data_IF_805470466471
#
_entry.id   IF_805470466471
#
_cell.length_a   1.000
_cell.length_b   1.000
_cell.length_c   1.000
_cell.angle_alpha   90.00
_cell.angle_beta   90.00
_cell.angle_gamma   90.00
#
_symmetry.space_group_name_H-M   'P 1'
#
loop_
_entity.id
_entity.type
_entity.pdbx_description
1 polymer ?
#
# COMPACT_ATOMS: atom_id res chain seq x y z
N UNK A 1 -25.94 -16.26 12.48
CA UNK A 1 -24.55 -16.38 12.78
C UNK A 1 -23.93 -15.21 11.77
N UNK A 2 -23.44 -16.32 10.69
CA UNK A 2 -23.11 -15.16 9.84
C UNK A 2 -23.25 -13.81 9.66
N UNK A 3 -24.58 -13.09 9.39
CA UNK A 3 -24.81 -11.95 9.33
C UNK A 3 -24.86 -11.13 10.31
N UNK A 4 -24.76 -11.22 11.73
CA UNK A 4 -23.84 -10.16 12.75
C UNK A 4 -22.51 -10.35 12.59
N UNK A 5 -21.95 -11.50 11.98
CA UNK A 5 -20.36 -11.09 12.11
C UNK A 5 -20.45 -10.28 11.27
N UNK A 6 -20.89 -9.94 10.06
CA UNK A 6 -20.87 -9.03 8.76
C UNK A 6 -21.25 -7.50 9.33
N UNK A 7 -22.69 -7.58 10.22
CA UNK A 7 -22.92 -6.45 10.81
C UNK A 7 -22.06 -5.97 11.54
N UNK A 8 -21.43 -6.45 12.53
CA UNK A 8 -20.22 -5.92 13.24
C UNK A 8 -18.94 -5.52 12.79
N UNK A 9 -18.47 -6.45 11.49
CA UNK A 9 -17.21 -5.56 11.28
C UNK A 9 -17.58 -5.03 10.29
N UNK A 10 -18.64 -4.32 9.59
CA UNK A 10 -18.87 -3.22 9.20
C UNK A 10 -19.37 -1.87 9.61
N UNK A 11 -19.36 -2.47 10.68
CA UNK A 11 -19.46 -1.19 11.95
C UNK A 11 -18.24 -0.79 11.96
N UNK A 12 -17.50 -1.79 12.63
CA UNK A 12 -16.02 -1.12 13.02
C UNK A 12 -15.34 -0.38 11.65
N UNK A 13 -15.09 -0.87 10.76
CA UNK A 13 -14.58 -0.43 9.66
C UNK A 13 -15.37 1.14 9.71
N UNK A 14 -16.63 1.30 9.61
CA UNK A 14 -17.42 2.74 9.39
C UNK A 14 -16.74 3.58 10.80
N UNK A 15 -16.25 2.76 11.60
CA UNK A 15 -16.03 3.35 12.94
C UNK A 15 -14.64 3.47 13.40
N UNK A 16 -13.74 3.20 12.39
CA UNK A 16 -12.18 3.18 11.88
C UNK A 16 -11.89 4.78 10.71
N UNK A 17 -13.61 4.80 9.87
CA UNK A 17 -13.02 6.17 9.24
C UNK A 17 -13.68 7.22 9.91
N UNK A 18 -14.84 7.13 10.93
CA UNK A 18 -15.43 8.01 11.63
C UNK A 18 -14.17 8.55 12.79
N UNK A 19 -13.36 7.96 12.92
CA UNK A 19 -12.25 8.05 13.88
C UNK A 19 -12.91 7.89 15.41
N UNK A 20 -14.22 7.08 15.68
CA UNK A 20 -15.11 6.85 16.59
C UNK A 20 -14.25 7.09 17.76
N UNK A 21 -13.62 6.63 18.80
CA UNK A 21 -12.12 6.56 19.51
C UNK A 21 -10.58 6.60 18.58
N UNK A 22 -9.80 7.08 19.85
CA UNK A 22 -8.72 7.13 19.98
C UNK A 22 -8.03 6.14 19.33
N UNK A 23 -8.62 4.85 19.32
CA UNK A 23 -7.85 3.38 18.97
C UNK A 23 -8.00 3.62 17.07
N UNK A 24 -9.63 3.90 17.10
CA UNK A 24 -9.44 4.36 15.61
C UNK A 24 -9.09 5.45 14.90
N UNK A 25 -8.93 6.31 15.28
CA UNK A 25 -8.28 7.52 14.95
C UNK A 25 -6.63 7.07 14.46
N UNK A 26 -6.44 6.32 15.64
CA UNK A 26 -4.81 5.97 15.61
C UNK A 26 -4.53 4.96 13.95
N UNK A 27 -5.18 4.13 13.65
CA UNK A 27 -5.45 3.47 12.76
C UNK A 27 -5.64 3.89 11.58
N UNK A 28 -6.83 4.60 11.79
CA UNK A 28 -7.01 5.29 9.99
C UNK A 28 -6.13 6.22 9.82
N UNK A 29 -5.00 7.17 10.69
CA UNK A 29 -4.31 8.27 10.70
C UNK A 29 -2.75 7.56 10.07
N UNK A 30 -2.36 5.92 10.83
CA UNK A 30 -1.26 5.59 9.88
C UNK A 30 -1.87 4.91 8.86
N UNK A 31 -3.13 4.43 8.58
CA UNK A 31 -3.32 4.41 7.09
C UNK A 31 -3.53 5.01 6.11
N UNK A 32 -3.68 6.40 6.44
CA UNK A 32 -4.25 7.89 5.68
C UNK A 32 -2.18 7.72 5.67
N UNK A 33 -1.67 8.37 6.47
CA UNK A 33 -0.29 8.49 6.58
C UNK A 33 0.40 7.56 5.52
N UNK A 34 0.61 6.09 5.35
CA UNK A 34 0.93 5.25 3.91
C UNK A 34 0.59 5.12 3.00
N UNK A 35 -0.52 5.30 3.03
CA UNK A 35 -1.43 5.40 1.82
C UNK A 35 -0.88 6.69 1.03
N UNK A 36 -0.86 8.01 1.41
CA UNK A 36 -0.53 8.89 1.11
C UNK A 36 1.33 8.77 0.60
N UNK A 37 2.05 8.81 1.59
CA UNK A 37 3.41 8.01 1.14
C UNK A 37 3.99 7.49 0.34
N UNK A 38 2.43 6.40 0.21
CA UNK A 38 2.90 5.10 -1.04
C UNK A 38 2.63 5.99 -2.39
N UNK A 39 1.43 6.62 -2.64
CA UNK A 39 1.11 7.77 -3.71
C UNK A 39 2.40 8.57 -4.10
N UNK A 40 2.32 9.00 -3.34
CA UNK A 40 4.11 9.78 -3.81
C UNK A 40 5.14 9.15 -4.21
N UNK A 41 5.43 7.93 -3.54
CA UNK A 41 6.31 7.37 -3.80
C UNK A 41 6.34 6.68 -5.54
N UNK A 42 4.91 6.48 -5.52
CA UNK A 42 4.11 5.64 -6.69
C UNK A 42 4.35 7.04 -8.06
N UNK A 43 4.62 7.90 -7.60
CA UNK A 43 4.54 8.96 -8.85
C UNK A 43 6.00 9.47 -9.18
N UNK A 44 6.56 9.35 -8.06
CA UNK A 44 8.16 9.77 -8.45
C UNK A 44 8.90 8.70 -8.98
N UNK A 45 8.48 6.84 -8.78
CA UNK A 45 8.99 5.75 -9.38
C UNK A 45 8.61 5.70 -10.84
N UNK A 46 7.04 6.24 -10.69
CA UNK A 46 6.69 6.08 -12.53
C UNK A 46 7.26 7.05 -13.08
N UNK A 47 7.67 8.68 -12.97
CA UNK A 47 8.52 9.42 -13.06
C UNK A 47 10.31 8.87 -13.92
N UNK A 48 10.68 8.39 -12.61
CA UNK A 48 12.40 7.52 -12.96
C UNK A 48 12.39 6.71 -13.56
N UNK A 49 11.20 5.66 -13.79
CA UNK A 49 10.96 4.47 -14.88
C UNK A 49 10.60 5.16 -16.22
N UNK A 50 10.07 6.17 -16.52
CA UNK A 50 9.95 6.78 -17.53
C UNK A 50 10.87 7.15 -17.92
N UNK A 51 11.96 8.25 -17.38
CA UNK A 51 12.83 8.27 -17.45
C UNK A 51 14.13 7.60 -17.87
N UNK A 52 14.30 6.44 -16.89
CA UNK A 52 15.33 5.15 -17.29
C UNK A 52 15.04 4.30 -18.44
N UNK A 53 13.57 4.15 -18.74
CA UNK A 53 13.58 2.98 -19.72
C UNK A 53 13.25 3.40 -21.08
N UNK A 54 12.51 4.92 -20.76
CA UNK A 54 11.63 5.00 -22.85
C UNK A 54 12.81 5.04 -23.64
N UNK A 55 14.22 4.94 -23.48
CA UNK A 55 14.88 5.34 -24.67
C UNK A 55 15.27 3.59 -24.78
N UNK A 56 15.64 2.68 -23.96
CA UNK A 56 15.83 1.44 -24.09
C UNK A 56 15.29 0.67 -25.60
N UNK A 57 15.93 0.24 -26.30
CA UNK A 57 15.40 -0.33 -27.63
C UNK A 57 14.12 -1.60 -27.34
N UNK A 58 14.48 -2.50 -26.11
CA UNK A 58 13.60 -3.69 -25.84
C UNK A 58 12.28 -3.28 -24.47
N UNK A 59 12.64 -2.10 -23.95
CA UNK A 59 11.72 -1.79 -23.06
C UNK A 59 10.03 -1.72 -23.27
N UNK A 60 9.61 -2.28 -22.54
CA UNK A 60 7.64 -1.76 -22.34
C UNK A 60 7.70 -0.85 -21.95
N UNK A 61 8.34 -0.12 -21.22
CA UNK A 61 8.14 1.36 -20.33
C UNK A 61 8.35 2.71 -21.37
N UNK A 62 7.67 2.50 -22.25
CA UNK A 62 7.68 4.07 -23.29
C UNK A 62 6.96 5.22 -23.30
N UNK A 63 5.67 5.04 -22.25
CA UNK A 63 4.97 6.02 -21.91
C UNK A 63 5.21 6.58 -20.43
N UNK A 64 4.43 7.98 -20.22
CA UNK A 64 3.97 7.76 -19.34
C UNK A 64 3.27 7.04 -17.99
N UNK A 65 2.20 6.40 -19.07
CA UNK A 65 1.14 5.56 -18.66
C UNK A 65 1.40 4.12 -18.68
N UNK A 66 2.59 3.85 -19.14
CA UNK A 66 2.75 1.72 -19.09
C UNK A 66 3.92 2.09 -17.45
N UNK A 67 4.65 3.60 -17.68
CA UNK A 67 5.27 3.40 -16.61
C UNK A 67 4.91 3.73 -14.86
N UNK A 68 3.69 4.15 -14.77
CA UNK A 68 2.61 4.71 -13.59
C UNK A 68 2.19 3.29 -13.50
N UNK A 69 1.66 2.43 -14.79
CA UNK A 69 1.20 0.96 -14.42
C UNK A 69 1.77 0.33 -13.88
N UNK A 70 3.12 -0.05 -14.91
CA UNK A 70 4.25 -0.63 -13.79
C UNK A 70 4.92 -0.72 -12.75
N UNK A 71 5.03 0.73 -12.01
CA UNK A 71 5.39 1.25 -10.70
C UNK A 71 4.11 0.55 -10.09
N UNK A 72 3.01 1.15 -10.03
CA UNK A 72 1.63 0.82 -9.01
C UNK A 72 1.72 -0.63 -9.24
N UNK A 73 1.77 -1.33 -10.23
CA UNK A 73 1.44 -3.02 -9.62
C UNK A 73 2.61 -4.07 -9.66
N UNK A 74 3.75 -3.14 -8.90
CA UNK A 74 5.22 -2.92 -8.50
C UNK A 74 5.14 -3.18 -6.98
N UNK A 75 4.44 -1.46 -7.08
CA UNK A 75 4.30 -1.33 -5.04
C UNK A 75 3.36 -2.15 -5.29
N UNK A 76 2.38 -2.59 -5.67
CA UNK A 76 1.11 -3.39 -5.11
C UNK A 76 1.54 -4.93 -4.88
N UNK A 77 2.62 -5.55 -5.53
CA UNK A 77 3.45 -7.19 -5.36
C UNK A 77 2.87 -7.75 -5.96
N UNK A 78 1.76 -7.32 -6.82
CA UNK A 78 1.10 -8.13 -7.79
C UNK A 78 1.68 -8.29 -9.36
N UNK A 79 2.90 -7.19 -9.80
CA UNK A 79 3.73 -6.84 -10.94
C UNK A 79 2.90 -6.60 -12.04
N UNK A 80 3.29 -6.32 -13.26
CA UNK A 80 2.78 -6.05 -14.30
C UNK A 80 3.05 -7.41 -15.38
N UNK A 81 1.46 -6.95 -16.12
CA UNK A 81 2.25 -8.16 -17.71
C UNK A 81 3.38 -7.18 -18.21
N UNK A 82 3.29 -6.25 -18.27
CA UNK A 82 4.59 -5.57 -18.84
C UNK A 82 6.38 -5.88 -18.42
N UNK A 83 6.90 -6.38 -19.29
CA UNK A 83 8.49 -6.77 -19.56
C UNK A 83 9.50 -5.71 -17.96
N UNK A 84 10.18 -6.25 -16.88
CA UNK A 84 10.41 -5.46 -15.86
C UNK A 84 11.96 -4.79 -16.63
N UNK A 85 11.95 -3.41 -15.97
CA UNK A 85 12.99 -3.09 -16.60
C UNK A 85 14.16 -3.46 -16.93
N UNK A 86 15.05 -3.17 -18.59
CA UNK A 86 16.49 -3.71 -18.41
C UNK A 86 17.05 -2.77 -18.29
N UNK A 87 17.51 -1.48 -18.02
CA UNK A 87 18.46 -1.08 -17.86
C UNK A 87 18.69 -0.89 -16.42
N UNK A 88 20.05 -0.57 -16.16
CA UNK A 88 20.67 -0.79 -14.75
C UNK A 88 20.17 0.13 -13.89
N UNK A 89 19.47 1.45 -14.45
CA UNK A 89 18.51 2.35 -13.60
C UNK A 89 17.69 2.25 -13.08
N UNK A 90 17.11 1.31 -13.88
CA UNK A 90 15.34 0.65 -13.72
C UNK A 90 15.47 -0.82 -12.56
N UNK A 91 16.42 -1.37 -13.07
CA UNK A 91 16.45 -2.51 -11.71
C UNK A 91 16.99 -2.18 -10.79
N UNK A 92 17.78 -1.22 -10.21
CA UNK A 92 18.24 -0.46 -8.71
C UNK A 92 17.06 0.22 -8.67
N UNK A 93 15.91 0.87 -9.20
CA UNK A 93 14.59 1.43 -8.85
C UNK A 93 13.89 0.16 -8.50
N UNK A 94 13.57 -1.10 -9.21
CA UNK A 94 12.86 -2.17 -8.87
C UNK A 94 13.27 -2.78 -7.48
N UNK A 95 14.01 -2.91 -7.32
CA UNK A 95 14.54 -3.18 -5.65
C UNK A 95 14.00 -2.43 -5.02
N UNK A 96 13.93 -1.06 -4.91
CA UNK A 96 13.87 0.18 -4.31
C UNK A 96 12.29 -0.49 -3.94
N UNK A 97 11.73 -0.11 -4.96
CA UNK A 97 10.14 -0.30 -4.83
C UNK A 97 9.44 -1.69 -3.81
N UNK A 98 10.36 -2.93 -4.16
CA UNK A 98 10.26 -4.05 -3.76
C UNK A 98 10.25 -3.96 -2.39
N UNK A 99 11.63 -3.41 -1.60
CA UNK A 99 11.92 -2.80 -0.23
C UNK A 99 10.88 -2.00 0.29
N UNK A 100 10.36 -1.04 -0.59
CA UNK A 100 9.36 0.10 0.35
C UNK A 100 7.74 -1.05 0.14
N UNK A 101 7.40 -1.67 -0.87
CA UNK A 101 6.22 -2.29 -0.77
C UNK A 101 5.95 -3.41 0.38
N UNK A 102 6.99 -4.19 0.44
CA UNK A 102 7.56 -5.38 1.90
C UNK A 102 6.95 -4.01 3.12
N UNK A 103 8.22 -3.28 3.60
CA UNK A 103 7.84 -2.26 4.53
C UNK A 103 6.02 -1.73 4.71
N UNK A 104 5.65 -0.99 3.55
CA UNK A 104 4.13 -0.56 3.44
C UNK A 104 3.34 -2.01 4.21
N UNK A 105 3.56 -3.44 3.67
CA UNK A 105 2.48 -4.13 4.20
C UNK A 105 3.03 -5.32 5.19
N UNK A 106 4.10 -4.55 6.03
CA UNK A 106 4.55 -5.21 7.15
C UNK A 106 4.16 -4.21 8.05
N UNK A 107 4.23 -3.14 7.58
CA UNK A 107 3.61 -1.60 8.46
C UNK A 107 2.05 -2.12 8.81
N UNK A 108 1.33 -2.06 7.90
CA UNK A 108 0.10 -2.35 7.82
C UNK A 108 -0.45 -3.41 8.76
N UNK A 109 -0.17 -4.72 8.43
CA UNK A 109 -0.51 -5.84 9.18
C UNK A 109 0.14 -5.64 10.67
N UNK A 110 1.26 -4.91 11.19
CA UNK A 110 1.23 -4.57 12.23
C UNK A 110 0.59 -3.39 13.04
N UNK A 111 0.05 -2.75 12.15
CA UNK A 111 -1.29 -1.45 12.74
C UNK A 111 -2.10 -2.23 12.98
N UNK A 112 -2.80 -2.92 11.93
CA UNK A 112 -3.89 -4.07 11.98
C UNK A 112 -3.48 -4.73 13.55
N UNK A 113 -2.41 -5.54 13.71
CA UNK A 113 -2.97 -6.81 14.53
C UNK A 113 -2.86 -6.25 16.14
N UNK A 114 -2.41 -4.50 16.24
CA UNK A 114 -1.96 -3.42 17.35
C UNK A 114 -3.21 -3.20 17.38
N UNK A 115 -4.10 -2.72 16.46
CA UNK A 115 -5.52 -2.32 16.88
C UNK A 115 -6.47 -3.59 17.33
N UNK A 116 -6.50 -4.59 16.41
CA UNK A 116 -7.07 -6.27 17.06
C UNK A 116 -6.92 -6.25 18.44
N UNK A 117 -5.66 -6.32 19.34
CA UNK A 117 -5.37 -6.38 20.15
C UNK A 117 -6.00 -5.20 21.18
N UNK A 118 -6.01 -4.06 21.29
CA UNK A 118 -6.27 -3.41 21.92
C UNK A 118 -8.05 -3.31 21.87
N UNK A 119 -8.28 -3.16 20.80
CA UNK A 119 -9.92 -3.97 20.89
C UNK A 119 -10.46 -4.76 21.40
N UNK A 120 -9.56 -5.91 21.71
CA UNK A 120 -9.63 -6.69 22.80
C UNK A 120 -10.13 -6.62 24.06
N UNK A 121 -8.94 -6.22 24.30
CA UNK A 121 -8.47 -5.30 25.81
C UNK A 121 -9.53 -4.27 26.44
N UNK A 122 -10.40 -3.55 25.10
CA UNK A 122 -11.12 -3.22 25.84
C UNK A 122 -12.77 -2.89 25.56
N UNK A 123 -12.82 -4.46 25.02
CA UNK A 123 -14.08 -5.08 25.21
C UNK A 123 -14.35 -6.39 26.47
N UNK A 124 -13.04 -6.67 26.77
CA UNK A 124 -13.22 -7.64 27.78
C UNK A 124 -13.49 -6.63 29.47
N UNK A 125 -12.55 -5.48 28.89
CA UNK A 125 -13.28 -3.89 30.49
C UNK A 125 -14.53 -3.66 30.42
N UNK A 126 -15.12 -3.86 29.84
CA UNK A 126 -16.48 -3.12 29.37
C UNK A 126 -17.48 -4.66 29.77
N UNK A 127 -16.98 -6.00 30.32
CA UNK A 127 -17.56 -7.09 30.43
C UNK A 127 -17.70 -7.17 31.82
#
# INVERSE_FOLDING_TARGET
>A
MLAGVIGSATREVYDVMRAASATHRRLRDHVVAIAFATVGVDVICTLLAFLLERNAPQSDVKTIGSAAFWASTQLLTVSSQLKNPITAGGRVLDIFMEIWAITVIATLAGALGSFMQKRGQEREQER
#
